data_IF_328509450533
#
_entry.id   IF_328509450533
#
_cell.length_a   1.000
_cell.length_b   1.000
_cell.length_c   1.000
_cell.angle_alpha   90.00
_cell.angle_beta   90.00
_cell.angle_gamma   90.00
#
_symmetry.space_group_name_H-M   'P 1'
#
loop_
_entity.id
_entity.type
_entity.pdbx_description
1 polymer ?
#
# COMPACT_ATOMS: atom_id res chain seq x y z
N UNK A 1 14.32 -2.03 -9.63
CA UNK A 1 12.57 -1.64 -9.69
C UNK A 1 11.69 -2.91 -9.28
N UNK A 2 10.95 -2.28 -8.19
CA UNK A 2 10.11 -3.25 -7.35
C UNK A 2 8.99 -3.98 -8.29
N UNK A 3 8.57 -4.96 -7.91
CA UNK A 3 7.50 -6.15 -9.09
C UNK A 3 6.54 -6.13 -7.64
N UNK A 4 5.91 -6.38 -8.02
CA UNK A 4 4.54 -5.83 -7.19
C UNK A 4 3.31 -7.17 -7.71
N UNK A 5 3.43 -8.38 -6.64
CA UNK A 5 2.51 -9.19 -7.10
C UNK A 5 1.07 -8.61 -5.61
N UNK A 6 0.41 -8.56 -6.23
CA UNK A 6 -1.23 -8.31 -5.60
C UNK A 6 -2.03 -9.33 -4.81
N UNK A 7 -2.25 -9.20 -3.60
CA UNK A 7 -2.77 -10.78 -2.99
C UNK A 7 -4.37 -9.75 -2.39
N UNK A 8 -5.71 -10.60 -3.40
CA UNK A 8 -6.77 -9.54 -3.31
C UNK A 8 -7.92 -10.71 -3.65
N UNK A 9 -7.41 -11.77 -2.41
CA UNK A 9 -8.68 -12.90 -2.88
C UNK A 9 -9.81 -12.52 -2.23
N UNK A 10 -10.66 -12.57 -3.40
CA UNK A 10 -12.04 -13.06 -3.07
C UNK A 10 -12.69 -11.18 -2.63
N UNK A 11 -11.65 -10.39 -3.54
CA UNK A 11 -11.89 -9.22 -3.25
C UNK A 11 -11.36 -8.22 -4.17
N UNK A 12 -10.94 -8.96 -4.89
CA UNK A 12 -10.12 -8.01 -6.90
C UNK A 12 -11.58 -7.42 -7.26
N UNK A 13 -11.80 -6.11 -6.66
CA UNK A 13 -13.09 -5.46 -7.38
C UNK A 13 -12.50 -4.23 -7.28
N UNK A 14 -13.86 -3.32 -7.62
CA UNK A 14 -13.02 -1.93 -7.65
C UNK A 14 -13.65 -1.10 -6.73
N UNK A 15 -13.65 -1.69 -5.68
CA UNK A 15 -14.44 -1.21 -4.14
C UNK A 15 -13.07 -1.49 -2.99
N UNK A 16 -13.43 -2.65 -3.38
CA UNK A 16 -13.05 -3.94 -2.00
C UNK A 16 -10.87 -3.15 -1.93
N UNK A 17 -10.66 -3.88 -3.08
CA UNK A 17 -8.96 -3.75 -3.23
C UNK A 17 -8.40 -2.50 -3.34
N UNK A 18 -8.80 -1.91 -2.71
CA UNK A 18 -8.41 -0.15 -3.22
C UNK A 18 -7.00 0.22 -3.07
N UNK A 19 -6.05 -0.32 -2.21
CA UNK A 19 -4.46 -0.56 -1.90
C UNK A 19 -4.04 -0.95 -3.29
N UNK A 20 -4.91 -2.40 -3.83
CA UNK A 20 -4.15 -2.87 -5.07
C UNK A 20 -4.54 -2.00 -6.36
N UNK A 21 -6.39 -1.64 -6.45
CA UNK A 21 -6.58 -1.02 -7.33
C UNK A 21 -5.52 0.35 -7.80
N UNK A 22 -5.06 0.77 -6.69
CA UNK A 22 -4.98 2.48 -6.57
C UNK A 22 -2.88 1.80 -7.13
N UNK A 23 -2.03 1.02 -6.93
CA UNK A 23 -0.74 0.56 -7.44
C UNK A 23 -1.12 0.18 -8.99
N UNK A 24 -1.88 -0.43 -9.49
CA UNK A 24 -2.50 -0.72 -10.83
C UNK A 24 -2.82 0.48 -11.41
N UNK A 25 -3.78 0.97 -11.11
CA UNK A 25 -3.46 2.80 -11.49
C UNK A 25 -2.72 3.82 -11.86
N UNK A 26 -1.80 3.75 -11.04
CA UNK A 26 -0.36 5.12 -10.62
C UNK A 26 0.72 4.37 -11.04
N UNK A 27 1.08 3.16 -10.95
CA UNK A 27 2.13 2.45 -11.25
C UNK A 27 1.94 0.98 -12.00
N UNK A 28 1.16 0.67 -12.98
CA UNK A 28 1.22 -0.38 -14.07
C UNK A 28 2.62 -1.27 -14.36
N UNK A 29 3.09 -0.82 -14.80
CA UNK A 29 4.34 -1.16 -15.05
C UNK A 29 5.16 -1.71 -13.74
N UNK A 30 4.71 -1.29 -12.95
CA UNK A 30 5.62 -1.98 -11.35
C UNK A 30 4.57 -3.30 -11.07
N UNK A 31 2.88 -3.70 -11.04
CA UNK A 31 2.97 -4.63 -10.97
C UNK A 31 2.55 -5.66 -12.00
N UNK A 32 2.98 -7.06 -11.55
CA UNK A 32 3.47 -8.16 -12.17
C UNK A 32 2.00 -8.87 -12.45
N UNK A 33 1.25 -9.15 -11.09
CA UNK A 33 0.14 -10.26 -10.94
C UNK A 33 -0.61 -9.44 -10.16
N UNK A 34 -2.10 -10.03 -10.15
CA UNK A 34 -2.70 -10.34 -9.33
C UNK A 34 -3.11 -11.00 -8.96
N UNK A 35 -3.65 -11.61 -7.77
CA UNK A 35 -3.63 -13.01 -6.72
C UNK A 35 -5.12 -13.21 -6.56
N UNK A 36 -6.02 -13.82 -7.69
CA UNK A 36 -7.25 -13.69 -7.10
C UNK A 36 -7.86 -15.31 -7.81
N UNK A 37 -8.82 -16.20 -6.77
CA UNK A 37 -9.31 -17.10 -7.35
C UNK A 37 -10.37 -17.18 -8.28
N UNK A 38 -11.20 -15.89 -7.75
CA UNK A 38 -12.17 -15.88 -8.38
C UNK A 38 -12.02 -15.16 -10.03
N UNK A 39 -11.36 -14.72 -10.22
CA UNK A 39 -10.50 -13.94 -11.56
C UNK A 39 -9.57 -14.51 -12.21
N UNK A 40 -9.46 -15.76 -11.60
CA UNK A 40 -8.46 -16.37 -12.47
C UNK A 40 -8.20 -16.70 -13.56
N UNK A 41 -7.11 -15.72 -14.88
CA UNK A 41 -7.00 -16.46 -16.00
C UNK A 41 -8.03 -15.18 -16.63
N UNK A 42 -8.72 -13.84 -16.19
CA UNK A 42 -8.64 -13.12 -16.82
C UNK A 42 -7.22 -11.84 -16.56
N UNK A 43 -7.69 -10.62 -17.52
CA UNK A 43 -6.29 -9.40 -17.09
C UNK A 43 -6.97 -8.53 -15.72
N UNK A 44 -6.77 -7.64 -15.68
CA UNK A 44 -6.66 -6.55 -14.50
C UNK A 44 -7.99 -5.08 -15.23
N UNK A 45 -7.62 -5.37 -16.63
CA UNK A 45 -8.87 -4.73 -17.68
C UNK A 45 -10.17 -5.10 -17.60
N UNK A 46 -10.16 -6.36 -17.42
CA UNK A 46 -11.40 -7.61 -17.45
C UNK A 46 -12.48 -7.12 -16.35
N UNK A 47 -11.35 -6.72 -15.11
CA UNK A 47 -12.34 -6.83 -13.96
C UNK A 47 -12.53 -5.56 -13.59
N UNK A 48 -11.81 -4.30 -13.64
CA UNK A 48 -11.58 -3.04 -13.34
C UNK A 48 -12.18 -1.98 -14.67
N UNK A 49 -12.10 -2.68 -15.80
CA UNK A 49 -11.98 -1.57 -16.85
C UNK A 49 -10.85 -0.94 -17.26
N UNK A 50 -9.97 -0.88 -16.46
CA UNK A 50 -8.52 -0.63 -16.51
C UNK A 50 -7.03 -1.24 -15.67
N UNK A 51 -5.78 -1.14 -16.00
CA UNK A 51 -4.75 -1.64 -15.55
C UNK A 51 -4.48 -3.11 -17.04
N UNK A 52 -4.74 -2.89 -17.84
CA UNK A 52 -3.79 -3.69 -19.35
C UNK A 52 -4.19 -4.93 -19.29
N UNK A 53 -2.93 -5.62 -19.76
CA UNK A 53 -2.76 -6.88 -19.59
C UNK A 53 -2.41 -7.48 -17.85
N UNK A 54 -2.21 -6.94 -16.88
CA UNK A 54 -1.90 -7.20 -15.61
C UNK A 54 -2.53 -8.48 -15.46
N UNK A 55 -2.13 -9.65 -15.41
CA UNK A 55 -2.78 -11.45 -15.49
C UNK A 55 -3.54 -11.29 -13.86
N UNK A 56 -4.22 -11.95 -13.63
CA UNK A 56 -5.12 -12.44 -12.76
C UNK A 56 -4.51 -14.04 -12.23
N UNK A 57 -4.38 -14.09 -11.47
CA UNK A 57 -3.76 -15.86 -11.18
C UNK A 57 -4.25 -16.59 -9.64
N UNK A 58 -4.47 -17.34 -9.80
CA UNK A 58 -5.24 -17.95 -8.87
C UNK A 58 -4.59 -18.56 -7.59
N UNK A 59 -3.05 -17.86 -6.79
CA UNK A 59 -2.53 -18.46 -6.31
C UNK A 59 -0.81 -18.19 -6.58
N UNK A 60 -0.21 -17.51 -5.18
CA UNK A 60 1.25 -17.38 -5.18
C UNK A 60 2.09 -18.03 -6.12
N UNK A 61 1.98 -19.48 -6.52
CA UNK A 61 3.10 -20.28 -6.79
C UNK A 61 3.03 -20.27 -8.99
N UNK A 62 1.46 -19.60 -9.29
CA UNK A 62 1.26 -19.23 -10.65
C UNK A 62 2.17 -17.77 -10.97
N UNK A 63 2.14 -16.70 -9.16
CA UNK A 63 2.45 -15.55 -9.99
C UNK A 63 3.63 -15.25 -9.85
N UNK A 64 4.90 -16.40 -9.41
CA UNK A 64 6.32 -16.97 -9.55
C UNK A 64 6.67 -16.69 -10.94
N UNK A 65 5.39 -16.85 -11.93
CA UNK A 65 6.51 -16.68 -13.91
C UNK A 65 6.71 -15.66 -14.18
N UNK A 66 6.28 -14.38 -12.82
CA UNK A 66 6.09 -13.00 -13.65
C UNK A 66 7.29 -12.38 -12.49
N UNK A 67 8.00 -13.25 -11.76
CA UNK A 67 9.12 -13.10 -11.05
C UNK A 67 8.97 -11.91 -10.29
N UNK A 68 8.53 -11.77 -9.12
CA UNK A 68 7.67 -11.17 -8.44
C UNK A 68 8.83 -10.51 -7.44
N UNK A 69 9.00 -9.43 -6.44
CA UNK A 69 10.00 -9.05 -5.31
C UNK A 69 9.39 -8.32 -4.71
N UNK A 70 8.23 -8.50 -4.33
CA UNK A 70 6.93 -8.01 -3.35
C UNK A 70 5.95 -8.34 -3.44
N UNK A 71 5.29 -9.53 -2.04
CA UNK A 71 4.16 -9.08 -1.79
C UNK A 71 3.07 -8.06 -1.44
N UNK A 72 1.95 -7.34 -1.97
CA UNK A 72 1.14 -6.23 -1.32
C UNK A 72 -0.16 -6.78 -0.86
N UNK A 73 -0.43 -6.56 0.17
CA UNK A 73 -1.97 -7.08 0.94
C UNK A 73 -2.92 -6.16 -0.12
N UNK A 74 -3.40 -6.32 -0.61
CA UNK A 74 -4.25 -5.18 -1.13
C UNK A 74 -5.51 -4.87 -1.06
N UNK A 75 -6.56 -6.06 -0.40
CA UNK A 75 -7.26 -5.43 0.53
C UNK A 75 -7.48 -5.14 1.89
N UNK A 76 -8.37 -4.64 2.42
CA UNK A 76 -8.37 -4.51 4.18
C UNK A 76 -9.88 -5.37 4.51
N UNK A 77 -9.55 -6.63 4.89
CA UNK A 77 -10.49 -7.41 5.29
C UNK A 77 -11.29 -6.48 6.59
N UNK A 78 -12.36 -6.73 6.69
CA UNK A 78 -13.42 -6.32 8.26
C UNK A 78 -13.10 -7.24 8.71
N UNK A 79 -12.49 -6.60 10.00
CA UNK A 79 -12.02 -6.90 11.55
C UNK A 79 -10.33 -6.85 11.25
N UNK A 80 -10.02 -6.35 10.25
CA UNK A 80 -8.22 -6.28 9.78
C UNK A 80 -7.35 -7.43 10.33
N UNK A 81 -7.78 -8.76 10.35
CA UNK A 81 -7.38 -10.15 10.44
C UNK A 81 -7.00 -10.71 9.05
N UNK A 82 -6.12 -11.52 9.15
CA UNK A 82 -5.44 -12.33 7.72
C UNK A 82 -6.21 -13.64 7.79
N UNK A 83 -6.90 -13.75 6.91
CA UNK A 83 -7.22 -15.47 6.88
C UNK A 83 -6.20 -16.30 6.83
N UNK A 84 -6.34 -17.61 6.90
CA UNK A 84 -5.54 -18.52 6.72
C UNK A 84 -5.12 -18.83 5.20
N UNK A 85 -6.05 -18.54 4.34
CA UNK A 85 -5.98 -18.61 2.73
C UNK A 85 -4.51 -17.28 2.50
N UNK A 86 -5.01 -16.44 2.73
CA UNK A 86 -3.90 -15.36 2.93
C UNK A 86 -2.86 -15.60 3.69
N UNK A 87 -2.68 -16.01 4.63
CA UNK A 87 -1.39 -16.42 5.23
C UNK A 87 -0.77 -17.33 4.29
N UNK A 88 -1.00 -18.35 3.90
CA UNK A 88 -0.67 -19.72 2.85
C UNK A 88 0.19 -18.83 2.05
N UNK A 89 -0.20 -17.78 0.97
CA UNK A 89 0.07 -17.12 0.03
C UNK A 89 1.03 -16.36 0.83
N UNK A 90 1.37 -15.66 2.09
CA UNK A 90 2.11 -14.85 2.32
C UNK A 90 3.55 -15.65 2.71
N UNK A 91 3.65 -16.49 3.16
CA UNK A 91 4.11 -18.04 3.59
C UNK A 91 4.95 -18.05 2.54
N UNK A 92 4.27 -18.90 1.12
CA UNK A 92 4.59 -19.12 0.01
C UNK A 92 5.58 -17.77 -0.84
N UNK A 93 5.23 -16.32 -0.37
CA UNK A 93 6.02 -14.94 -0.86
C UNK A 93 7.19 -15.02 -0.14
N UNK A 94 7.48 -15.29 1.11
CA UNK A 94 8.31 -15.44 1.64
C UNK A 94 9.57 -16.34 1.31
N UNK A 95 8.87 -17.85 1.60
CA UNK A 95 9.92 -18.69 0.76
C UNK A 95 10.33 -18.31 -0.75
N UNK A 96 9.75 -16.98 -1.42
CA UNK A 96 10.02 -17.29 -2.64
C UNK A 96 11.42 -16.55 -2.71
N UNK A 97 11.03 -15.57 -1.46
CA UNK A 97 12.24 -13.91 -1.52
C UNK A 97 11.60 -12.72 -1.71
N UNK A 98 10.35 -13.07 -1.56
CA UNK A 98 9.54 -11.55 -1.78
C UNK A 98 9.35 -10.63 -0.29
N UNK A 99 10.12 -9.47 -0.49
CA UNK A 99 9.44 -8.79 0.76
C UNK A 99 8.20 -8.74 0.66
N UNK A 100 7.42 -8.31 1.80
CA UNK A 100 5.64 -8.04 2.38
C UNK A 100 5.04 -7.07 2.58
N UNK A 101 4.50 -6.42 2.09
CA UNK A 101 3.44 -5.10 2.18
C UNK A 101 2.22 -5.36 2.74
N UNK A 102 2.41 -4.67 3.95
CA UNK A 102 1.10 -4.55 4.51
C UNK A 102 0.70 -3.60 5.08
N UNK A 103 -1.21 -3.12 4.40
CA UNK A 103 -1.58 -1.41 4.48
C UNK A 103 -2.75 -2.08 5.76
N UNK A 104 -2.68 -3.28 6.56
CA UNK A 104 -3.99 -3.79 7.61
C UNK A 104 -3.37 -2.96 8.79
N UNK A 105 -4.32 -3.08 9.84
CA UNK A 105 -4.10 -2.91 11.45
C UNK A 105 -3.81 -3.82 11.91
N UNK A 106 -3.65 -5.10 11.92
CA UNK A 106 -2.75 -5.77 12.37
C UNK A 106 -1.39 -6.03 12.01
N UNK A 107 -0.22 -5.55 12.74
CA UNK A 107 0.82 -5.42 12.16
C UNK A 107 1.40 -6.90 11.73
N UNK A 108 2.28 -7.23 10.71
CA UNK A 108 2.36 -8.45 10.74
C UNK A 108 3.67 -8.55 11.40
N UNK A 109 4.50 -7.52 12.21
CA UNK A 109 5.40 -7.60 12.78
C UNK A 109 5.21 -8.04 14.15
N UNK A 110 4.07 -8.01 14.15
CA UNK A 110 4.32 -8.40 15.91
C UNK A 110 3.53 -10.41 15.78
N UNK A 111 3.22 -10.98 14.24
CA UNK A 111 2.72 -12.70 14.22
C UNK A 111 4.29 -12.87 14.44
N UNK A 112 4.88 -13.21 15.13
CA UNK A 112 6.33 -14.92 15.61
C UNK A 112 6.52 -15.19 14.48
N UNK A 113 5.66 -16.15 13.96
CA UNK A 113 6.17 -17.06 13.10
C UNK A 113 6.21 -15.95 11.41
N UNK A 114 5.87 -15.31 10.95
CA UNK A 114 5.86 -14.51 9.74
C UNK A 114 7.31 -14.06 10.18
N UNK A 115 7.56 -13.24 11.21
CA UNK A 115 9.07 -12.49 11.56
C UNK A 115 9.82 -13.51 11.51
N UNK A 116 9.58 -14.94 12.37
CA UNK A 116 10.77 -15.98 11.87
C UNK A 116 11.17 -16.38 10.45
N UNK A 117 10.24 -16.28 9.92
CA UNK A 117 10.56 -17.06 8.59
C UNK A 117 11.22 -16.21 7.82
N UNK A 118 10.51 -14.94 7.96
CA UNK A 118 11.25 -13.67 6.91
C UNK A 118 12.52 -13.41 7.46
N UNK A 119 13.11 -13.60 8.76
CA UNK A 119 14.29 -13.47 8.95
C UNK A 119 14.79 -14.38 8.70
N UNK A 120 14.71 -16.04 8.18
CA UNK A 120 15.11 -17.05 7.50
C UNK A 120 15.98 -16.51 6.59
N UNK A 121 14.36 -16.11 5.37
CA UNK A 121 14.32 -16.15 4.05
C UNK A 121 15.03 -14.80 3.92
N UNK A 122 15.62 -13.95 4.58
CA UNK A 122 16.37 -12.67 4.61
C UNK A 122 15.41 -11.10 3.55
N UNK A 123 13.92 -11.70 3.68
CA UNK A 123 13.00 -10.83 3.58
C UNK A 123 12.52 -9.79 4.58
N UNK A 124 12.17 -8.54 3.92
CA UNK A 124 11.09 -7.47 4.98
C UNK A 124 10.22 -7.97 5.11
N UNK A 125 9.25 -7.44 5.87
CA UNK A 125 7.96 -6.79 6.35
C UNK A 125 7.81 -5.50 6.68
N UNK A 126 6.89 -5.28 5.82
CA UNK A 126 6.85 -3.60 5.51
C UNK A 126 5.06 -3.21 5.92
N UNK A 127 5.27 -2.72 7.38
CA UNK A 127 3.75 -2.36 8.04
C UNK A 127 3.74 -1.21 7.70
N UNK A 128 2.58 -0.88 6.78
CA UNK A 128 2.29 0.80 6.51
C UNK A 128 1.87 1.53 7.13
N UNK A 129 1.15 0.78 8.01
CA UNK A 129 0.33 1.12 9.22
C UNK A 129 1.23 1.01 10.61
N UNK A 130 2.31 1.10 10.10
CA UNK A 130 3.43 1.13 12.07
C UNK A 130 3.50 2.87 11.98
N UNK A 131 3.75 3.22 13.82
CA UNK A 131 3.66 4.59 13.28
C UNK A 131 5.04 4.42 14.05
N UNK A 132 5.55 5.99 13.81
CA UNK A 132 7.08 6.13 14.82
C UNK A 132 6.90 5.74 16.32
N UNK A 133 8.30 5.41 16.66
CA UNK A 133 8.15 5.59 17.79
C UNK A 133 9.87 5.68 18.38
N UNK A 134 9.98 6.39 19.31
CA UNK A 134 9.31 7.19 20.13
C UNK A 134 8.48 7.92 18.72
N UNK A 135 7.09 8.63 19.59
CA UNK A 135 6.20 9.70 18.65
C UNK A 135 6.69 10.54 18.85
N UNK A 136 6.68 12.07 18.01
CA UNK A 136 7.10 13.47 17.97
C UNK A 136 5.57 13.95 18.16
N UNK A 137 6.54 14.88 19.01
CA UNK A 137 5.76 16.84 19.23
C UNK A 137 6.01 17.59 18.26
N UNK A 138 5.15 18.12 18.05
CA UNK A 138 5.18 19.59 16.88
C UNK A 138 5.67 20.27 17.42
N UNK A 139 6.88 20.87 16.30
CA UNK A 139 8.05 21.91 16.53
C UNK A 139 7.69 23.07 16.58
N UNK A 140 6.91 23.01 15.77
CA UNK A 140 6.61 24.43 15.12
C UNK A 140 6.73 24.83 13.45
N UNK A 141 7.78 23.81 13.16
CA UNK A 141 8.87 24.09 11.77
C UNK A 141 8.16 24.70 10.96
N UNK A 142 6.47 24.31 11.12
CA UNK A 142 5.37 25.26 9.89
C UNK A 142 5.13 26.91 9.74
N UNK A 143 6.18 27.17 11.20
CA UNK A 143 6.55 28.91 10.82
C UNK A 143 7.28 29.06 10.32
N UNK A 144 8.26 28.33 9.99
CA UNK A 144 9.62 29.09 9.33
C UNK A 144 9.65 28.25 7.66
N UNK A 145 8.28 27.29 6.79
CA UNK A 145 8.31 27.05 6.07
C UNK A 145 7.95 28.21 4.98
N UNK A 146 8.82 28.05 3.89
CA UNK A 146 8.59 28.85 2.98
C UNK A 146 7.70 28.12 1.80
N UNK A 147 7.46 27.38 1.86
CA UNK A 147 6.58 26.18 0.48
C UNK A 147 5.33 25.79 1.10
N UNK A 148 4.51 26.53 -0.13
CA UNK A 148 2.64 26.48 0.72
C UNK A 148 2.43 25.35 0.61
N UNK A 149 1.75 24.46 1.44
CA UNK A 149 0.81 23.04 1.63
C UNK A 149 -0.32 23.45 1.48
N UNK A 150 -0.87 22.40 0.36
CA UNK A 150 -2.17 22.23 0.01
C UNK A 150 -2.90 20.74 0.69
N UNK A 151 -3.75 21.02 1.58
CA UNK A 151 -4.43 20.32 2.21
C UNK A 151 -5.65 19.55 1.26
N UNK A 152 -5.84 18.33 1.19
CA UNK A 152 -7.32 18.14 0.43
C UNK A 152 -8.12 17.24 1.42
N UNK A 153 -9.41 18.21 1.83
CA UNK A 153 -10.24 17.70 2.57
C UNK A 153 -11.86 16.71 2.32
N UNK A 154 -12.39 16.65 2.63
CA UNK A 154 -13.62 15.88 2.47
C UNK A 154 -14.20 15.69 3.80
N UNK A 155 -15.75 15.30 3.66
CA UNK A 155 -16.85 15.08 4.13
C UNK A 155 -16.92 13.97 5.13
N UNK A 156 -16.18 12.55 4.59
CA UNK A 156 -16.49 11.63 5.02
C UNK A 156 -15.43 10.46 4.51
N UNK A 157 -15.10 9.65 5.33
CA UNK A 157 -13.84 8.55 4.34
C UNK A 157 -14.87 7.84 2.62
N UNK A 158 -13.71 7.64 1.66
CA UNK A 158 -13.50 7.41 0.68
C UNK A 158 -14.43 8.49 -0.51
N UNK A 159 -14.23 9.77 -0.26
CA UNK A 159 -14.51 10.61 -0.63
C UNK A 159 -13.96 11.17 -2.47
N UNK A 160 -12.90 10.26 -2.17
CA UNK A 160 -11.90 10.46 -3.34
C UNK A 160 -10.39 11.73 -2.88
N UNK A 161 -10.37 11.83 -1.75
CA UNK A 161 -9.38 12.47 -0.92
C UNK A 161 -7.95 12.37 -1.37
N UNK A 162 -7.80 11.40 -1.25
CA UNK A 162 -6.05 10.57 -1.69
C UNK A 162 -5.96 10.99 -3.46
N UNK A 163 -7.20 10.42 -4.09
CA UNK A 163 -7.06 10.13 -5.37
C UNK A 163 -7.13 11.66 -6.11
N UNK A 164 -7.71 12.48 -5.50
CA UNK A 164 -7.41 14.24 -5.76
C UNK A 164 -6.42 14.68 -5.17
N UNK A 165 -5.49 14.52 -3.95
CA UNK A 165 -4.31 14.79 -3.63
C UNK A 165 -3.35 14.13 -5.10
N UNK A 166 -3.72 12.96 -4.70
CA UNK A 166 -2.36 12.46 -5.78
C UNK A 166 -2.24 12.76 -7.25
N UNK A 167 -3.81 13.23 -8.12
CA UNK A 167 -3.77 13.87 -9.51
C UNK A 167 -3.40 15.01 -9.32
N UNK A 168 -3.48 15.53 -8.61
CA UNK A 168 -2.94 17.63 -7.95
C UNK A 168 -1.65 17.44 -8.34
N UNK A 169 -1.03 16.57 -7.36
CA UNK A 169 0.70 16.27 -7.42
C UNK A 169 1.09 15.97 -9.01
N UNK A 170 0.46 14.89 -9.33
CA UNK A 170 0.61 14.17 -10.65
C UNK A 170 1.00 15.66 -11.99
N UNK A 171 -0.33 16.45 -12.10
CA UNK A 171 -0.62 17.29 -12.84
C UNK A 171 0.45 18.45 -12.73
N UNK A 172 0.74 18.89 -11.33
CA UNK A 172 2.14 19.87 -11.09
C UNK A 172 3.31 19.69 -11.10
N UNK A 173 3.56 18.35 -11.41
CA UNK A 173 5.12 17.63 -11.63
C UNK A 173 4.90 17.46 -13.04
N UNK A 174 3.74 17.04 -13.73
CA UNK A 174 4.34 17.02 -15.40
C UNK A 174 4.05 18.63 -15.90
N UNK A 175 3.82 19.23 -14.95
CA UNK A 175 3.99 20.96 -15.24
C UNK A 175 5.75 21.55 -14.57
N UNK A 176 6.17 20.76 -14.25
CA UNK A 176 7.69 20.82 -14.01
C UNK A 176 8.09 21.28 -12.85
N UNK A 177 6.66 21.66 -12.18
CA UNK A 177 6.61 22.04 -10.51
C UNK A 177 7.31 20.98 -9.57
N UNK A 178 7.92 21.27 -8.52
CA UNK A 178 8.74 20.58 -7.37
C UNK A 178 7.45 19.63 -6.16
N UNK A 179 6.64 19.52 -6.35
CA UNK A 179 5.49 18.74 -5.80
C UNK A 179 5.98 17.57 -5.17
N UNK A 180 5.93 17.83 -3.71
CA UNK A 180 5.77 16.23 -3.04
C UNK A 180 4.31 15.87 -2.26
N UNK A 181 3.77 14.65 -2.47
CA UNK A 181 2.49 14.24 -2.06
C UNK A 181 3.66 13.40 -0.64
N UNK A 182 2.01 13.75 0.24
CA UNK A 182 2.44 12.96 2.06
C UNK A 182 1.22 12.33 1.86
N UNK A 183 1.56 11.27 2.31
CA UNK A 183 0.32 9.89 2.07
C UNK A 183 0.11 10.02 4.02
N UNK A 184 -1.34 10.03 4.21
CA UNK A 184 -1.80 10.21 5.55
C UNK A 184 -2.50 8.76 5.89
N UNK A 185 -2.37 7.93 4.89
CA UNK A 185 -2.44 6.17 5.14
C UNK A 185 -1.75 5.49 4.03
N UNK A 186 -2.20 4.14 4.67
CA UNK A 186 -1.50 2.77 3.57
C UNK A 186 -1.02 3.04 1.94
N UNK A 187 -2.50 3.31 1.60
CA UNK A 187 -2.29 3.59 0.26
C UNK A 187 -1.69 4.87 -0.35
N UNK A 188 -1.74 6.06 0.32
CA UNK A 188 -1.02 7.29 -0.19
C UNK A 188 0.86 7.02 0.27
N UNK A 189 0.82 6.20 1.61
CA UNK A 189 2.37 5.65 1.58
C UNK A 189 3.35 4.70 0.80
N UNK A 190 2.45 3.87 0.02
CA UNK A 190 2.97 3.09 -0.46
C UNK A 190 2.57 3.57 -1.79
N UNK A 191 2.00 4.80 -2.37
CA UNK A 191 2.08 5.20 -3.31
C UNK A 191 3.24 5.97 -3.44
N UNK A 192 3.39 6.82 -2.54
CA UNK A 192 4.41 7.90 -2.36
C UNK A 192 5.87 7.42 -1.98
N UNK A 193 5.64 6.20 -1.50
CA UNK A 193 7.27 5.85 -0.80
C UNK A 193 7.14 6.97 0.61
N UNK A 194 6.37 8.42 1.16
CA UNK A 194 6.61 9.42 2.24
C UNK A 194 5.57 9.42 2.68
N UNK A 195 5.24 9.81 4.52
CA UNK A 195 4.08 9.61 4.46
C UNK A 195 3.65 9.34 6.48
N UNK A 196 2.62 9.72 6.96
CA UNK A 196 2.54 8.83 8.14
C UNK A 196 0.94 8.28 8.15
N UNK A 197 0.70 7.47 9.17
CA UNK A 197 -0.36 6.31 8.88
C UNK A 197 -1.09 7.19 10.08
N UNK A 198 -1.63 8.31 9.84
CA UNK A 198 -2.42 9.13 11.09
C UNK A 198 -3.39 8.35 11.94
N UNK A 199 -4.14 7.63 11.03
CA UNK A 199 -5.32 6.45 11.81
C UNK A 199 -4.60 5.61 12.74
N UNK A 200 -2.99 5.48 12.83
CA UNK A 200 -2.40 4.64 13.53
C UNK A 200 -1.64 5.35 15.19
N UNK A 201 -1.44 6.81 14.71
CA UNK A 201 -0.45 7.61 15.33
C UNK A 201 -1.66 7.95 16.83
N UNK A 202 -1.35 8.09 17.50
CA UNK A 202 -1.97 9.27 18.88
C UNK A 202 -2.13 10.28 18.62
N UNK A 203 -3.81 10.84 18.86
CA UNK A 203 -3.49 12.40 18.57
C UNK A 203 -3.30 13.09 18.82
N UNK A 204 -2.43 13.33 19.69
CA UNK A 204 -1.64 14.39 20.41
C UNK A 204 -0.22 14.48 19.74
N UNK A 205 0.32 13.52 18.92
CA UNK A 205 1.68 13.55 18.11
C UNK A 205 1.06 13.81 16.88
N UNK A 206 -0.32 13.62 16.35
CA UNK A 206 -0.42 13.46 14.38
C UNK A 206 0.45 14.74 14.19
N UNK A 207 0.32 16.16 14.42
CA UNK A 207 0.74 17.39 14.37
C UNK A 207 2.46 17.17 14.39
N UNK A 208 3.03 16.52 15.59
CA UNK A 208 4.23 16.38 15.14
C UNK A 208 5.07 15.59 14.44
N UNK A 209 3.88 14.21 13.80
CA UNK A 209 4.10 13.19 13.07
C UNK A 209 4.67 14.01 11.46
N UNK A 210 3.84 14.89 11.47
CA UNK A 210 3.37 15.57 10.43
C UNK A 210 4.69 17.38 10.14
N UNK A 211 4.98 17.74 10.97
CA UNK A 211 6.17 18.25 11.32
C UNK A 211 7.35 17.78 10.93
N UNK A 212 7.73 16.95 10.92
CA UNK A 212 9.27 16.46 10.58
C UNK A 212 9.64 15.72 9.18
N UNK A 213 8.23 15.84 8.48
CA UNK A 213 8.41 15.10 6.73
C UNK A 213 8.52 16.47 6.03
#
# INVERSE_FOLDING_TARGET
MPRYAILAHESFDYILSKTGNMLIRYKPNEVCAVIDRNHHGKTAEDVLGWGGSIPCVSNFDQAKQYAPTHLVIGNAPQGGGLDNKSLIEIEKAIDYGCDIISGMHSLLKNDHHLVHKAKKNNVSLIDLRNPPNPPHFPKGSWKERKFPVLLVVGSDCDTGKMTTAWEICEELNKRKWNVKFLGTGQTGILLSGNGVPIDAVVSDFMAGEIDII
#
